data_IF_949611967698
#
_entry.id   IF_949611967698
#
_cell.length_a   1.000
_cell.length_b   1.000
_cell.length_c   1.000
_cell.angle_alpha   90.00
_cell.angle_beta   90.00
_cell.angle_gamma   90.00
#
_symmetry.space_group_name_H-M   'P 1'
#
loop_
_entity.id
_entity.type
_entity.pdbx_description
1 polymer ?
#
# COMPACT_ATOMS: atom_id res chain seq x y z
N UNK A 1 -48.71 -64.79 59.65
CA UNK A 1 -49.72 -64.88 59.00
C UNK A 1 -50.98 -64.85 59.43
N UNK A 2 -52.20 -65.79 59.52
CA UNK A 2 -53.34 -65.17 60.54
C UNK A 2 -53.16 -65.64 62.08
N UNK A 3 -52.18 -65.84 62.19
CA UNK A 3 -51.09 -65.48 63.41
C UNK A 3 -50.46 -64.59 63.99
N UNK A 4 -50.32 -63.53 63.46
CA UNK A 4 -49.43 -62.49 63.50
C UNK A 4 -47.80 -62.20 63.28
N UNK A 5 -47.84 -63.31 62.63
CA UNK A 5 -46.49 -63.17 62.57
C UNK A 5 -46.11 -62.40 61.07
N UNK A 6 -45.13 -61.60 61.34
CA UNK A 6 -44.78 -60.70 60.14
C UNK A 6 -43.17 -60.73 59.98
N UNK A 7 -43.00 -60.69 58.81
CA UNK A 7 -41.46 -61.27 57.90
C UNK A 7 -40.68 -60.27 58.57
N UNK A 8 -39.26 -60.38 58.96
CA UNK A 8 -38.14 -59.34 59.57
C UNK A 8 -37.41 -58.61 57.92
N UNK A 9 -37.94 -57.23 57.84
CA UNK A 9 -37.18 -56.33 57.60
C UNK A 9 -35.91 -56.49 57.28
N UNK A 10 -34.63 -57.50 56.17
CA UNK A 10 -33.30 -57.03 56.06
C UNK A 10 -33.14 -56.06 55.55
N UNK A 11 -32.38 -55.03 55.88
CA UNK A 11 -32.11 -53.78 54.68
C UNK A 11 -30.34 -54.11 54.39
N UNK A 12 -30.48 -54.33 53.05
CA UNK A 12 -28.76 -54.08 53.00
C UNK A 12 -28.31 -52.70 52.07
N UNK A 13 -27.18 -51.69 52.03
CA UNK A 13 -26.53 -51.16 51.89
C UNK A 13 -26.35 -51.91 50.40
N UNK A 14 -26.60 -50.91 49.49
CA UNK A 14 -26.30 -51.35 47.85
C UNK A 14 -25.37 -49.91 47.40
N UNK A 15 -24.56 -50.38 46.93
CA UNK A 15 -23.63 -48.97 46.57
C UNK A 15 -23.72 -49.42 45.20
N UNK A 16 -24.38 -48.47 44.12
CA UNK A 16 -24.97 -48.18 42.81
C UNK A 16 -23.39 -46.59 42.21
N UNK A 17 -22.58 -47.44 41.56
CA UNK A 17 -21.32 -46.95 40.73
C UNK A 17 -21.70 -46.11 38.94
N UNK A 18 -21.73 -45.14 38.63
CA UNK A 18 -21.83 -44.41 37.71
C UNK A 18 -21.27 -44.99 36.78
N UNK A 19 -21.71 -45.31 35.32
CA UNK A 19 -20.75 -45.96 34.81
C UNK A 19 -20.93 -44.78 33.30
N UNK A 20 -19.44 -44.38 33.24
CA UNK A 20 -19.39 -43.00 32.10
C UNK A 20 -19.65 -43.45 30.74
N UNK A 21 -20.11 -42.51 29.75
CA UNK A 21 -20.64 -43.01 28.40
C UNK A 21 -19.57 -43.70 27.39
N UNK A 22 -19.90 -44.30 27.01
CA UNK A 22 -19.09 -44.93 25.33
C UNK A 22 -19.01 -44.02 24.39
N UNK A 23 -18.36 -43.71 23.71
CA UNK A 23 -18.16 -42.97 22.21
C UNK A 23 -17.47 -43.78 21.68
N UNK A 24 -18.18 -44.44 20.42
CA UNK A 24 -16.93 -45.08 19.23
C UNK A 24 -16.19 -43.60 18.34
N UNK A 25 -15.43 -44.33 17.91
CA UNK A 25 -14.02 -43.85 17.46
C UNK A 25 -14.98 -42.45 15.88
N UNK A 26 -14.49 -41.46 16.02
CA UNK A 26 -15.29 -40.35 14.36
C UNK A 26 -14.18 -41.15 13.26
N UNK A 27 -15.27 -41.05 12.48
CA UNK A 27 -14.68 -41.20 11.09
C UNK A 27 -13.37 -40.52 10.11
N UNK A 28 -12.34 -40.94 9.93
CA UNK A 28 -11.52 -40.18 9.44
C UNK A 28 -11.90 -39.33 7.98
N UNK A 29 -11.87 -37.73 8.03
CA UNK A 29 -12.08 -37.36 7.03
C UNK A 29 -11.25 -37.34 5.61
N UNK A 30 -11.62 -37.16 4.60
CA UNK A 30 -10.46 -36.87 3.39
C UNK A 30 -10.45 -35.24 3.55
N UNK A 31 -9.10 -34.54 2.87
CA UNK A 31 -9.16 -32.88 3.21
C UNK A 31 -10.59 -32.28 2.05
N UNK A 32 -11.11 -31.30 2.81
CA UNK A 32 -11.95 -30.34 1.67
C UNK A 32 -11.15 -29.13 1.73
N UNK A 33 -12.18 -28.74 0.69
CA UNK A 33 -12.21 -27.29 0.16
C UNK A 33 -12.70 -26.25 1.31
N UNK A 34 -11.69 -25.26 1.46
CA UNK A 34 -13.00 -23.83 2.27
C UNK A 34 -13.81 -23.82 1.85
N UNK A 35 -14.60 -23.47 2.40
CA UNK A 35 -16.05 -23.01 2.92
C UNK A 35 -17.33 -24.27 2.28
N UNK A 36 -16.27 -25.56 1.93
CA UNK A 36 -17.26 -26.74 1.58
C UNK A 36 -17.88 -26.96 3.33
N UNK A 37 -18.63 -27.22 3.12
CA UNK A 37 -20.11 -28.10 4.21
C UNK A 37 -19.88 -29.56 4.58
N UNK A 38 -19.57 -29.81 5.33
CA UNK A 38 -19.36 -31.53 5.75
C UNK A 38 -20.38 -31.95 7.06
N UNK A 39 -20.64 -32.96 7.45
CA UNK A 39 -21.72 -33.77 7.98
C UNK A 39 -20.13 -35.22 8.91
N UNK A 40 -20.46 -34.49 10.17
CA UNK A 40 -19.32 -35.89 10.90
C UNK A 40 -20.94 -35.87 12.03
N UNK A 41 -21.06 -37.44 11.75
CA UNK A 41 -22.09 -38.06 13.04
C UNK A 41 -20.96 -39.02 14.31
N UNK A 42 -21.57 -37.98 14.97
CA UNK A 42 -21.34 -38.90 16.52
C UNK A 42 -22.11 -40.16 16.80
N UNK A 43 -21.25 -41.56 17.56
CA UNK A 43 -22.08 -41.84 17.87
C UNK A 43 -21.53 -42.35 19.59
N UNK A 44 -22.44 -42.45 20.30
CA UNK A 44 -22.05 -42.29 21.52
C UNK A 44 -23.68 -43.32 22.50
N UNK A 45 -23.25 -44.29 23.37
CA UNK A 45 -24.41 -45.13 23.90
C UNK A 45 -23.85 -44.95 25.59
N UNK A 46 -24.35 -45.43 26.63
CA UNK A 46 -24.17 -45.47 27.56
C UNK A 46 -25.80 -46.67 28.67
N UNK A 47 -25.59 -46.52 29.86
CA UNK A 47 -26.90 -47.32 30.76
C UNK A 47 -27.90 -46.59 30.08
N UNK A 48 -28.76 -47.62 30.07
CA UNK A 48 -30.62 -47.69 29.53
C UNK A 48 -31.03 -46.03 30.15
N UNK A 49 -30.50 -46.19 31.99
CA UNK A 49 -31.48 -45.02 32.16
C UNK A 49 -30.92 -43.76 32.44
N UNK A 50 -29.47 -43.61 31.81
CA UNK A 50 -28.36 -42.46 31.25
C UNK A 50 -28.82 -41.84 30.06
N UNK A 51 -29.29 -42.70 29.01
CA UNK A 51 -29.22 -42.61 27.22
C UNK A 51 -30.13 -41.25 27.43
N UNK A 52 -31.65 -41.38 27.70
CA UNK A 52 -32.40 -39.78 27.39
C UNK A 52 -32.32 -38.48 28.31
N UNK A 53 -30.75 -39.15 28.72
CA UNK A 53 -30.17 -37.07 29.60
C UNK A 53 -28.62 -36.87 29.05
N UNK A 54 -28.28 -38.17 27.92
CA UNK A 54 -27.14 -37.74 27.50
C UNK A 54 -27.00 -36.35 27.30
N UNK A 55 -25.90 -35.29 27.48
CA UNK A 55 -25.72 -34.13 26.77
C UNK A 55 -24.52 -34.63 25.71
N UNK A 56 -24.98 -34.70 24.30
CA UNK A 56 -23.84 -34.67 23.23
C UNK A 56 -23.45 -33.54 22.28
N UNK A 57 -22.30 -33.32 22.46
CA UNK A 57 -21.66 -31.82 21.86
C UNK A 57 -20.57 -31.51 21.11
N UNK A 58 -20.44 -30.87 20.16
CA UNK A 58 -19.21 -30.74 19.35
C UNK A 58 -18.56 -29.27 19.85
N UNK A 59 -17.11 -29.23 19.98
CA UNK A 59 -16.21 -28.42 20.04
C UNK A 59 -15.38 -28.06 18.58
N UNK A 60 -15.21 -27.27 18.20
CA UNK A 60 -14.66 -26.96 17.14
C UNK A 60 -13.53 -26.35 17.06
N UNK A 61 -13.36 -25.76 17.98
CA UNK A 61 -11.88 -24.53 18.42
C UNK A 61 -11.82 -24.82 19.80
N UNK A 62 -11.10 -26.02 20.26
CA UNK A 62 -10.68 -27.23 21.00
C UNK A 62 -9.54 -26.14 22.22
N UNK A 63 -8.79 -24.95 21.43
CA UNK A 63 -7.91 -23.97 21.53
C UNK A 63 -8.89 -22.86 22.61
N UNK A 64 -9.95 -22.64 22.62
CA UNK A 64 -10.82 -21.40 23.26
C UNK A 64 -11.76 -21.91 24.28
N UNK A 65 -11.39 -21.13 24.88
CA UNK A 65 -12.44 -21.73 26.56
C UNK A 65 -13.51 -20.73 26.42
N UNK A 66 -14.85 -21.02 25.74
CA UNK A 66 -16.09 -19.87 25.25
C UNK A 66 -17.03 -19.74 26.26
N UNK A 67 -17.27 -20.80 27.21
CA UNK A 67 -17.56 -20.65 28.67
C UNK A 67 -17.07 -20.00 29.44
N UNK A 68 -15.59 -20.28 29.43
CA UNK A 68 -14.84 -20.05 30.73
C UNK A 68 -14.92 -21.08 32.06
N UNK A 69 -15.45 -22.55 31.58
CA UNK A 69 -15.85 -23.47 32.82
C UNK A 69 -15.06 -24.86 32.27
N UNK A 70 -14.22 -25.39 33.15
CA UNK A 70 -13.98 -26.04 32.83
C UNK A 70 -12.39 -26.28 31.92
N UNK A 71 -12.17 -26.87 31.27
CA UNK A 71 -10.87 -26.77 29.99
C UNK A 71 -11.86 -26.15 28.89
N UNK A 72 -10.75 -25.89 27.79
CA UNK A 72 -11.27 -25.67 26.62
C UNK A 72 -11.35 -26.56 25.44
N UNK A 73 -11.93 -27.74 26.24
CA UNK A 73 -12.12 -28.69 24.95
C UNK A 73 -13.55 -29.64 25.61
N UNK A 74 -14.57 -28.90 26.75
CA UNK A 74 -15.24 -29.39 26.89
C UNK A 74 -16.50 -28.55 26.85
N UNK A 75 -16.19 -27.36 26.13
CA UNK A 75 -16.86 -26.35 25.75
C UNK A 75 -17.99 -26.57 24.92
N UNK A 76 -19.07 -26.26 24.63
CA UNK A 76 -20.14 -26.50 24.14
C UNK A 76 -20.56 -25.56 22.60
N UNK A 77 -20.25 -25.77 21.46
CA UNK A 77 -20.62 -25.23 20.52
C UNK A 77 -21.84 -25.64 19.68
N UNK A 78 -21.63 -26.67 19.50
CA UNK A 78 -22.68 -27.67 18.63
C UNK A 78 -23.52 -28.88 19.30
N UNK A 79 -24.88 -28.72 19.85
CA UNK A 79 -25.17 -29.61 20.40
C UNK A 79 -26.12 -30.65 19.38
N UNK A 80 -25.42 -32.02 19.31
CA UNK A 80 -26.76 -32.84 18.49
C UNK A 80 -25.11 -34.29 18.59
N UNK A 81 -25.85 -34.80 17.64
CA UNK A 81 -25.44 -36.06 16.90
C UNK A 81 -25.07 -35.95 15.82
N UNK A 82 -24.90 -35.10 15.16
CA UNK A 82 -24.48 -34.80 13.88
C UNK A 82 -23.82 -33.08 14.04
N UNK A 83 -22.75 -33.10 13.04
CA UNK A 83 -22.23 -31.59 13.62
C UNK A 83 -22.16 -31.24 11.46
N UNK A 84 -23.11 -30.36 10.85
CA UNK A 84 -22.70 -29.72 10.12
C UNK A 84 -22.00 -28.54 10.19
N UNK A 85 -20.72 -28.20 9.31
CA UNK A 85 -20.02 -27.25 9.42
C UNK A 85 -19.24 -26.48 8.19
N UNK A 86 -18.91 -25.63 8.17
CA UNK A 86 -17.77 -25.22 6.78
C UNK A 86 -16.63 -24.41 7.21
N UNK A 87 -15.58 -24.76 7.26
CA UNK A 87 -14.43 -24.02 7.62
C UNK A 87 -14.12 -22.51 6.89
N UNK A 88 -13.79 -21.53 7.16
CA UNK A 88 -13.75 -19.89 6.68
C UNK A 88 -12.48 -19.99 6.36
N UNK A 89 -11.72 -20.67 6.51
CA UNK A 89 -9.83 -20.77 6.87
C UNK A 89 -9.31 -22.10 6.53
N UNK A 90 -8.44 -21.85 5.39
CA UNK A 90 -7.54 -23.12 5.14
C UNK A 90 -6.45 -23.43 6.59
N UNK A 91 -6.11 -24.58 6.36
CA UNK A 91 -5.76 -25.34 7.73
C UNK A 91 -6.22 -26.45 8.23
N UNK A 92 -5.45 -26.77 9.27
CA UNK A 92 -5.81 -28.07 10.29
C UNK A 92 -6.88 -27.44 11.25
N UNK A 93 -7.47 -28.17 11.20
CA UNK A 93 -9.12 -28.17 12.70
C UNK A 93 -9.07 -28.88 13.31
N UNK A 94 -9.22 -29.11 14.40
CA UNK A 94 -9.24 -29.78 15.34
C UNK A 94 -10.85 -29.86 16.15
N UNK A 95 -11.44 -30.74 15.97
CA UNK A 95 -12.84 -31.22 16.47
C UNK A 95 -13.33 -32.01 17.33
N UNK A 96 -13.58 -31.38 18.70
CA UNK A 96 -13.86 -33.18 19.89
C UNK A 96 -15.65 -32.55 20.12
N UNK A 97 -15.58 -34.27 20.34
CA UNK A 97 -17.22 -34.61 20.09
C UNK A 97 -16.94 -35.18 21.85
N UNK A 98 -17.62 -34.20 22.61
CA UNK A 98 -17.76 -34.95 23.98
C UNK A 98 -19.39 -35.40 24.37
N UNK A 99 -19.34 -36.37 25.35
CA UNK A 99 -21.19 -36.64 25.82
C UNK A 99 -20.49 -36.93 27.20
N UNK A 100 -22.09 -36.35 27.76
CA UNK A 100 -21.77 -36.22 29.44
C UNK A 100 -23.15 -36.82 29.68
N UNK A 101 -22.96 -37.80 30.45
CA UNK A 101 -24.42 -38.33 31.65
C UNK A 101 -24.92 -36.62 32.86
N UNK A 102 -26.14 -37.57 33.14
CA UNK A 102 -26.70 -36.77 34.00
C UNK A 102 -26.20 -36.91 35.52
N UNK A 103 -24.67 -37.33 35.97
CA UNK A 103 -23.97 -37.73 37.10
C UNK A 103 -22.42 -36.95 36.72
N UNK A 104 -22.45 -35.95 35.47
CA UNK A 104 -21.48 -35.71 35.04
C UNK A 104 -20.08 -36.31 34.64
N UNK A 105 -20.76 -37.58 34.40
CA UNK A 105 -19.23 -38.38 33.91
C UNK A 105 -19.01 -37.71 32.01
N UNK A 106 -18.32 -37.83 31.77
CA UNK A 106 -17.45 -37.30 30.44
C UNK A 106 -16.50 -38.09 29.72
N UNK A 107 -17.30 -38.57 27.76
CA UNK A 107 -16.28 -38.81 27.58
C UNK A 107 -15.85 -38.33 25.88
N UNK A 108 -15.16 -38.19 25.63
CA UNK A 108 -14.37 -37.46 24.08
C UNK A 108 -13.70 -38.68 23.06
N UNK A 109 -13.68 -37.68 21.74
CA UNK A 109 -13.24 -38.32 20.83
C UNK A 109 -13.01 -37.19 20.23
N UNK A 110 -11.64 -37.54 19.48
CA UNK A 110 -11.04 -36.42 18.41
C UNK A 110 -10.81 -36.62 17.20
N UNK A 111 -11.46 -35.60 16.28
CA UNK A 111 -11.12 -35.84 14.62
C UNK A 111 -10.32 -34.82 14.19
N UNK A 112 -9.25 -34.40 13.28
CA UNK A 112 -8.93 -33.72 12.62
C UNK A 112 -9.30 -33.45 11.42
N UNK A 113 -9.21 -32.47 11.01
CA UNK A 113 -10.03 -31.85 9.69
C UNK A 113 -8.93 -30.79 9.00
N UNK A 114 -8.49 -31.70 7.75
CA UNK A 114 -7.55 -30.75 6.42
C UNK A 114 -8.23 -29.84 5.74
N UNK A 115 -8.26 -28.71 5.93
CA UNK A 115 -8.66 -27.38 5.10
C UNK A 115 -8.14 -26.87 3.75
N UNK A 116 -8.43 -27.58 2.83
CA UNK A 116 -7.65 -26.86 1.70
C UNK A 116 -8.01 -25.48 1.03
N UNK A 117 -6.88 -24.43 0.98
CA UNK A 117 -7.12 -23.14 0.61
C UNK A 117 -7.90 -23.42 -1.24
N UNK A 118 -8.39 -22.30 -1.52
CA UNK A 118 -9.15 -22.27 -2.89
C UNK A 118 -8.54 -20.92 -3.38
N UNK A 119 -7.07 -21.55 -4.20
CA UNK A 119 -6.90 -19.82 -4.39
C UNK A 119 -7.44 -18.87 -5.46
N UNK A 120 -7.49 -18.17 -5.79
CA UNK A 120 -8.05 -16.99 -6.59
C UNK A 120 -8.20 -17.19 -7.83
N UNK A 121 -9.03 -17.12 -8.81
CA UNK A 121 -9.08 -16.55 -10.37
C UNK A 121 -9.42 -15.55 -10.64
N UNK A 122 -8.50 -14.80 -11.06
CA UNK A 122 -7.92 -13.43 -11.16
C UNK A 122 -8.69 -13.52 -13.08
N UNK A 123 -9.52 -12.68 -12.60
CA UNK A 123 -10.04 -12.33 -13.71
C UNK A 123 -10.18 -10.68 -14.43
N UNK A 124 -9.10 -10.06 -15.34
CA UNK A 124 -9.18 -9.22 -15.85
C UNK A 124 -9.77 -8.50 -17.62
N UNK A 125 -10.49 -7.54 -17.47
CA UNK A 125 -10.73 -6.79 -18.11
C UNK A 125 -10.16 -6.39 -19.34
N UNK A 126 -10.35 -7.06 -20.79
CA UNK A 126 -9.67 -6.20 -22.08
C UNK A 126 -9.45 -4.86 -22.04
N UNK A 127 -8.93 -4.22 -22.31
CA UNK A 127 -8.61 -2.85 -22.19
C UNK A 127 -7.65 -2.44 -23.46
N UNK A 128 -7.53 -1.16 -24.13
CA UNK A 128 -7.32 -0.91 -25.04
C UNK A 128 -6.74 0.52 -24.60
N UNK A 129 -5.73 0.77 -24.51
CA UNK A 129 -5.08 2.00 -24.30
C UNK A 129 -4.68 3.10 -25.34
N UNK A 130 -4.28 4.79 -24.73
CA UNK A 130 -3.62 5.54 -25.66
C UNK A 130 -2.34 6.46 -24.64
N UNK A 131 -0.99 6.31 -25.77
CA UNK A 131 0.19 6.68 -24.43
C UNK A 131 -0.56 8.34 -24.03
N UNK A 132 0.17 8.84 -22.72
CA UNK A 132 -0.35 9.96 -22.37
C UNK A 132 -1.93 9.91 -21.56
N UNK A 133 -2.78 8.78 -22.01
CA UNK A 133 -4.00 8.85 -21.53
C UNK A 133 -4.13 8.15 -20.07
N UNK A 134 -5.37 8.24 -19.21
CA UNK A 134 -5.50 7.74 -18.19
C UNK A 134 -5.92 6.35 -18.78
N UNK A 135 -5.19 5.47 -18.48
CA UNK A 135 -5.73 3.60 -18.64
C UNK A 135 -6.18 3.19 -17.35
N UNK A 136 -7.24 2.38 -17.65
CA UNK A 136 -8.30 2.04 -16.31
C UNK A 136 -7.91 0.52 -16.41
N UNK A 137 -7.07 -0.27 -15.69
CA UNK A 137 -7.03 -1.92 -15.33
C UNK A 137 -7.95 -2.37 -14.40
N UNK A 138 -8.91 -3.41 -14.30
CA UNK A 138 -9.78 -4.10 -13.48
C UNK A 138 -9.38 -5.17 -13.57
N UNK A 139 -9.37 -5.62 -12.00
CA UNK A 139 -9.82 -7.14 -11.77
C UNK A 139 -11.08 -7.59 -10.78
N UNK A 140 -11.69 -6.67 -11.08
CA UNK A 140 -13.04 -6.72 -9.81
C UNK A 140 -13.92 -7.67 -9.99
N UNK A 141 -13.42 -8.69 -11.76
CA UNK A 141 -14.39 -9.45 -11.99
C UNK A 141 -13.91 -10.93 -11.03
N UNK A 142 -12.67 -10.74 -10.39
CA UNK A 142 -11.91 -12.41 -9.63
C UNK A 142 -12.98 -12.89 -8.99
N UNK A 143 -12.62 -14.11 -9.16
CA UNK A 143 -13.74 -14.94 -8.51
C UNK A 143 -12.94 -16.03 -7.54
N UNK A 144 -13.32 -15.90 -6.23
CA UNK A 144 -12.97 -16.58 -5.16
C UNK A 144 -14.00 -17.18 -4.07
N UNK A 145 -13.35 -17.68 -2.97
CA UNK A 145 -14.19 -17.99 -2.10
C UNK A 145 -15.27 -16.96 -1.27
N UNK A 146 -16.69 -17.09 -0.94
CA UNK A 146 -16.97 -15.60 -0.41
C UNK A 146 -16.21 -15.61 0.85
N UNK A 147 -15.61 -16.30 1.52
CA UNK A 147 -14.99 -15.50 2.85
C UNK A 147 -13.81 -14.69 2.37
N UNK A 148 -12.64 -14.76 1.32
CA UNK A 148 -11.60 -14.57 0.87
C UNK A 148 -12.11 -13.05 -0.25
N UNK A 149 -12.92 -13.09 -0.98
CA UNK A 149 -13.35 -12.43 -1.69
C UNK A 149 -12.83 -10.96 -1.61
N UNK A 150 -13.55 -10.53 -0.55
CA UNK A 150 -13.34 -9.42 0.09
C UNK A 150 -12.00 -8.85 0.60
N UNK A 151 -10.88 -9.82 0.90
CA UNK A 151 -10.08 -9.23 1.42
C UNK A 151 -8.96 -9.56 0.32
N UNK A 152 -8.90 -9.86 -0.17
CA UNK A 152 -7.95 -9.97 -1.47
C UNK A 152 -7.05 -8.89 -1.89
N UNK A 153 -5.79 -9.74 -1.76
CA UNK A 153 -4.95 -8.27 -2.25
C UNK A 153 -4.17 -8.26 -3.52
N UNK A 154 -4.84 -7.47 -4.59
CA UNK A 154 -4.31 -7.30 -6.05
C UNK A 154 -2.87 -6.27 -5.59
N UNK A 155 -2.17 -6.90 -6.97
CA UNK A 155 -1.10 -6.23 -7.07
C UNK A 155 -0.70 -6.24 -8.73
N UNK A 156 -0.21 -5.24 -9.48
CA UNK A 156 -0.23 -5.01 -10.83
C UNK A 156 1.49 -4.77 -11.35
N UNK A 157 1.63 -5.85 -11.93
CA UNK A 157 2.87 -5.71 -12.91
C UNK A 157 2.67 -5.30 -13.76
N UNK A 158 3.09 -4.16 -14.05
CA UNK A 158 3.24 -3.41 -15.69
C UNK A 158 4.04 -4.00 -16.50
N UNK A 159 5.15 -4.41 -15.91
CA UNK A 159 6.12 -4.90 -17.48
C UNK A 159 6.76 -6.55 -16.53
N UNK A 160 6.07 -7.81 -17.34
CA UNK A 160 6.72 -8.97 -17.19
C UNK A 160 8.01 -8.93 -17.75
N UNK A 161 8.72 -8.12 -18.34
CA UNK A 161 10.02 -8.49 -18.89
C UNK A 161 10.86 -7.65 -18.56
N UNK A 162 10.80 -6.83 -17.34
CA UNK A 162 11.56 -6.22 -16.34
C UNK A 162 11.58 -6.52 -15.27
N UNK A 163 12.58 -6.94 -14.48
CA UNK A 163 12.68 -6.97 -13.13
C UNK A 163 12.50 -5.46 -12.02
N UNK A 164 11.91 -5.18 -11.70
CA UNK A 164 11.69 -3.42 -11.04
C UNK A 164 11.86 -4.09 -9.77
N UNK A 165 12.25 -4.84 -8.79
CA UNK A 165 12.35 -5.36 -7.58
C UNK A 165 13.90 -5.83 -7.56
N UNK A 166 14.08 -6.05 -8.57
CA UNK A 166 15.68 -6.98 -8.40
C UNK A 166 15.97 -8.11 -7.97
N UNK A 167 14.68 -9.21 -7.57
CA UNK A 167 14.57 -10.49 -7.32
C UNK A 167 15.32 -11.62 -8.20
N UNK A 168 15.22 -11.22 -9.00
CA UNK A 168 15.39 -12.05 -10.19
C UNK A 168 13.98 -12.61 -10.79
N UNK A 169 13.08 -12.62 -10.29
CA UNK A 169 11.12 -12.75 -10.90
C UNK A 169 11.16 -11.63 -11.33
N UNK A 170 10.71 -11.24 -12.96
CA UNK A 170 10.53 -10.47 -14.04
C UNK A 170 9.11 -10.14 -13.94
N UNK A 171 8.13 -10.98 -13.29
CA UNK A 171 6.76 -11.27 -13.91
C UNK A 171 6.18 -11.30 -12.45
N UNK A 172 6.44 -11.07 -11.21
CA UNK A 172 5.75 -10.80 -9.82
C UNK A 172 6.20 -9.45 -9.68
N UNK A 173 6.32 -8.24 -10.01
CA UNK A 173 6.97 -7.21 -9.93
C UNK A 173 5.32 -6.36 -8.91
N UNK A 174 5.60 -5.87 -8.14
CA UNK A 174 4.29 -5.11 -7.45
C UNK A 174 4.42 -3.30 -7.77
N UNK A 175 4.08 -2.81 -9.13
CA UNK A 175 4.04 -1.88 -9.21
C UNK A 175 2.71 -1.07 -8.82
N UNK A 176 1.48 -1.81 -8.91
CA UNK A 176 0.66 -0.63 -8.79
C UNK A 176 -0.22 -1.85 -7.93
N UNK A 177 -1.05 -1.30 -6.70
CA UNK A 177 -1.72 -2.25 -5.51
C UNK A 177 -3.38 -1.67 -5.86
N UNK A 178 -4.52 -3.10 -5.96
CA UNK A 178 -5.77 -2.34 -5.61
C UNK A 178 -6.32 -3.17 -6.58
N UNK A 179 -7.75 -3.32 -6.42
CA UNK A 179 -8.55 -3.90 -7.61
C UNK A 179 -8.73 -3.79 -8.75
N UNK A 180 -9.00 -2.36 -8.52
CA UNK A 180 -8.84 -1.36 -9.82
C UNK A 180 -8.08 -0.36 -9.88
N UNK A 181 -7.53 -0.09 -10.79
CA UNK A 181 -6.31 0.82 -10.76
C UNK A 181 -5.98 1.52 -12.13
N UNK A 182 -5.52 2.77 -11.66
CA UNK A 182 -5.34 3.88 -13.13
C UNK A 182 -3.65 3.66 -13.47
N UNK A 183 -3.47 3.74 -14.78
CA UNK A 183 -2.15 4.07 -14.95
C UNK A 183 -2.09 4.69 -16.62
N UNK A 184 -0.85 5.66 -16.69
CA UNK A 184 -0.41 6.15 -18.09
C UNK A 184 0.30 5.76 -18.39
N UNK A 185 0.14 4.98 -19.74
CA UNK A 185 1.17 4.88 -20.46
C UNK A 185 2.48 5.50 -21.18
N UNK A 186 3.74 5.85 -21.00
CA UNK A 186 3.98 7.11 -21.98
C UNK A 186 4.70 6.27 -23.28
N UNK A 187 5.21 5.16 -22.93
CA UNK A 187 5.58 4.35 -24.62
C UNK A 187 3.94 3.94 -24.98
N UNK A 188 3.98 3.90 -26.56
CA UNK A 188 2.75 2.99 -27.33
C UNK A 188 3.80 1.98 -27.75
N UNK A 189 2.47 1.14 -28.54
CA UNK A 189 2.92 -0.61 -28.66
C UNK A 189 2.70 -1.21 -27.80
N UNK A 190 3.03 -2.71 -27.48
CA UNK A 190 2.12 -3.84 -26.99
C UNK A 190 2.68 -3.70 -25.91
N UNK A 191 2.20 -3.85 -24.31
CA UNK A 191 2.57 -4.11 -23.11
C UNK A 191 1.79 -5.51 -22.68
N UNK A 192 2.51 -6.28 -21.76
CA UNK A 192 1.86 -7.48 -21.16
C UNK A 192 1.95 -7.03 -19.64
N UNK A 193 1.18 -6.71 -19.32
CA UNK A 193 0.68 -6.45 -17.56
C UNK A 193 0.24 -7.51 -16.84
N UNK A 194 1.07 -8.21 -15.75
CA UNK A 194 -0.08 -9.24 -14.81
C UNK A 194 -0.43 -8.71 -13.66
N UNK A 195 -1.59 -9.00 -13.91
CA UNK A 195 -2.26 -8.87 -12.22
C UNK A 195 -2.50 -9.97 -11.51
N UNK A 196 -1.91 -10.05 -10.16
CA UNK A 196 -1.77 -11.07 -8.92
C UNK A 196 -2.76 -10.82 -7.76
N UNK A 197 -3.22 -11.52 -7.23
CA UNK A 197 -4.09 -11.69 -6.25
C UNK A 197 -3.65 -12.81 -5.20
N UNK A 198 -3.91 -12.59 -3.77
CA UNK A 198 -3.71 -13.30 -2.73
C UNK A 198 -4.67 -13.25 -1.83
N UNK A 199 -4.70 -14.50 -1.35
CA UNK A 199 -5.68 -14.52 -0.72
C UNK A 199 -5.01 -14.99 0.84
N UNK A 200 -5.20 -15.55 1.86
CA UNK A 200 -4.93 -15.36 3.58
C UNK A 200 -3.76 -16.60 3.36
N UNK A 201 -3.83 -17.08 2.25
CA UNK A 201 -2.61 -18.17 2.02
C UNK A 201 -1.49 -17.88 1.29
N UNK A 202 -0.14 -17.16 1.04
CA UNK A 202 0.60 -16.75 0.40
C UNK A 202 1.49 -17.67 -0.84
N UNK A 203 0.75 -18.97 -0.36
CA UNK A 203 1.67 -19.92 -0.86
C UNK A 203 1.26 -20.13 -2.74
N UNK A 204 0.03 -19.77 -2.90
CA UNK A 204 -0.99 -20.22 -4.19
C UNK A 204 -1.66 -18.97 -4.70
N UNK A 205 -0.73 -17.79 -5.04
CA UNK A 205 -1.34 -16.67 -5.66
C UNK A 205 -2.37 -17.26 -6.98
N UNK A 206 -3.58 -16.30 -7.10
CA UNK A 206 -4.47 -16.08 -8.37
C UNK A 206 -3.40 -15.05 -9.13
N UNK A 207 -3.16 -15.52 -10.72
CA UNK A 207 -2.66 -14.46 -11.72
C UNK A 207 -3.11 -14.93 -13.10
N UNK A 208 -3.66 -13.54 -13.67
CA UNK A 208 -4.21 -13.29 -14.98
C UNK A 208 -3.06 -12.55 -15.53
N UNK A 209 -2.43 -12.74 -17.05
CA UNK A 209 -1.94 -12.01 -18.12
C UNK A 209 -2.47 -11.46 -19.12
N UNK A 210 -2.61 -9.73 -18.80
CA UNK A 210 -3.45 -9.16 -20.02
C UNK A 210 -2.06 -8.26 -21.08
N UNK A 211 -2.47 -8.44 -21.91
CA UNK A 211 -1.90 -7.44 -22.85
C UNK A 211 -2.74 -6.47 -23.95
N UNK A 212 -2.35 -5.46 -23.78
CA UNK A 212 -3.21 -3.86 -24.05
C UNK A 212 -2.09 -4.00 -25.04
N UNK A 213 -2.53 -3.38 -26.02
CA UNK A 213 -2.10 -2.87 -27.18
C UNK A 213 -2.37 -1.23 -26.87
N UNK A 214 -0.87 -0.45 -26.79
CA UNK A 214 -1.02 1.22 -26.08
C UNK A 214 -0.91 1.78 -27.64
N UNK A 215 -1.76 2.71 -28.06
CA UNK A 215 -1.77 3.47 -29.03
C UNK A 215 -1.32 4.75 -28.88
N UNK A 216 -1.27 5.25 -30.11
CA UNK A 216 -0.51 6.60 -30.11
C UNK A 216 -1.50 7.75 -29.19
N UNK A 217 -0.51 8.93 -28.60
CA UNK A 217 -1.17 9.84 -28.11
C UNK A 217 -2.21 11.06 -28.81
N UNK A 218 -3.10 10.99 -27.94
CA UNK A 218 -4.23 11.86 -28.69
C UNK A 218 -3.69 13.29 -28.53
N UNK A 219 -3.22 13.78 -29.69
CA UNK A 219 -1.95 15.07 -29.55
C UNK A 219 -2.46 15.63 -30.75
N UNK A 220 -3.01 17.33 -30.27
CA UNK A 220 -3.09 17.73 -31.83
C UNK A 220 -1.41 19.21 -32.14
N UNK A 221 -1.82 19.16 -33.41
CA UNK A 221 -0.65 19.29 -34.53
C UNK A 221 0.72 20.18 -33.69
N UNK A 222 -0.23 21.36 -32.52
CA UNK A 222 1.02 22.35 -31.85
C UNK A 222 1.52 21.69 -30.91
N UNK A 223 1.32 20.04 -30.31
CA UNK A 223 1.44 19.48 -29.18
C UNK A 223 2.31 18.33 -29.53
N UNK A 224 2.11 17.82 -31.04
CA UNK A 224 2.96 16.91 -31.69
C UNK A 224 4.47 17.29 -32.35
N UNK A 225 4.23 18.74 -32.73
CA UNK A 225 5.64 19.65 -32.85
C UNK A 225 6.50 19.83 -31.65
N UNK A 226 5.79 20.54 -30.43
CA UNK A 226 6.19 20.76 -29.14
C UNK A 226 6.99 19.86 -28.69
N UNK A 227 6.37 18.73 -28.34
CA UNK A 227 6.81 17.39 -28.08
C UNK A 227 7.98 16.91 -28.70
N UNK A 228 8.29 16.80 -30.26
CA UNK A 228 9.50 17.37 -31.08
C UNK A 228 10.77 17.63 -30.83
N UNK A 229 10.14 18.53 -30.11
CA UNK A 229 11.75 19.72 -29.63
C UNK A 229 11.33 19.84 -28.45
N UNK A 230 11.06 19.41 -27.07
CA UNK A 230 10.69 19.79 -25.65
C UNK A 230 10.49 18.58 -25.32
N UNK A 231 10.93 18.05 -24.50
CA UNK A 231 10.45 16.69 -23.41
C UNK A 231 11.06 15.32 -24.10
N UNK A 232 10.89 14.41 -23.11
CA UNK A 232 11.33 12.95 -22.86
C UNK A 232 11.28 12.44 -24.27
N UNK A 233 10.66 12.57 -25.46
CA UNK A 233 10.20 12.31 -26.66
C UNK A 233 10.87 13.27 -27.91
N UNK A 234 11.93 14.24 -27.70
CA UNK A 234 12.31 15.03 -27.84
C UNK A 234 13.10 14.65 -28.85
N UNK A 235 13.32 14.71 -30.57
CA UNK A 235 14.06 13.95 -31.26
C UNK A 235 15.45 15.23 -31.60
N UNK A 236 16.65 14.78 -31.32
CA UNK A 236 18.04 15.50 -31.56
C UNK A 236 18.03 16.05 -32.57
N UNK A 237 17.50 15.72 -33.42
CA UNK A 237 17.41 16.03 -35.48
C UNK A 237 16.52 17.43 -35.06
N UNK A 238 15.35 17.53 -34.35
CA UNK A 238 14.61 18.50 -34.92
C UNK A 238 14.44 19.37 -33.73
N UNK A 239 15.52 19.66 -32.64
CA UNK A 239 16.23 20.21 -31.54
C UNK A 239 17.00 20.99 -32.51
N UNK A 240 18.39 20.24 -32.90
CA UNK A 240 19.44 21.02 -33.76
C UNK A 240 18.77 21.62 -35.30
N UNK A 241 17.74 21.21 -36.11
CA UNK A 241 17.01 22.17 -36.72
C UNK A 241 16.54 23.70 -36.19
N UNK A 242 15.49 23.60 -35.04
CA UNK A 242 15.34 24.72 -34.69
C UNK A 242 16.74 25.42 -34.12
N UNK A 243 17.21 25.22 -33.44
CA UNK A 243 18.82 25.72 -33.33
C UNK A 243 18.85 26.70 -34.29
N UNK A 244 19.00 25.68 -35.30
CA UNK A 244 19.89 26.60 -36.92
C UNK A 244 18.38 27.61 -37.49
N UNK A 245 17.67 27.34 -37.37
CA UNK A 245 16.10 28.61 -37.44
C UNK A 245 16.50 29.31 -37.10
N UNK A 246 16.83 29.26 -35.54
CA UNK A 246 17.11 30.55 -34.69
C UNK A 246 18.07 31.22 -34.74
N UNK A 247 19.05 30.62 -35.29
CA UNK A 247 20.23 31.41 -35.52
C UNK A 247 20.45 32.10 -36.93
N UNK A 248 19.69 31.30 -37.88
CA UNK A 248 19.31 32.12 -39.26
C UNK A 248 18.05 33.62 -39.03
N UNK A 249 17.27 33.31 -38.02
CA UNK A 249 16.35 34.30 -37.89
C UNK A 249 17.34 35.09 -37.40
N UNK A 250 18.14 35.33 -36.01
CA UNK A 250 19.45 36.25 -35.51
C UNK A 250 19.87 37.25 -36.26
N UNK A 251 20.29 35.76 -37.05
CA UNK A 251 21.42 36.89 -38.48
C UNK A 251 20.65 37.69 -39.40
N UNK A 252 19.67 37.33 -39.47
CA UNK A 252 18.42 38.05 -40.25
C UNK A 252 18.11 39.23 -40.52
N UNK A 253 17.62 39.28 -38.48
CA UNK A 253 17.19 40.57 -37.87
C UNK A 253 18.87 41.76 -37.51
N UNK A 254 19.87 40.54 -37.47
CA UNK A 254 21.23 41.29 -37.43
C UNK A 254 21.59 42.32 -38.93
N UNK A 255 21.13 41.67 -40.31
CA UNK A 255 21.48 42.10 -41.25
C UNK A 255 20.41 42.93 -41.86
N UNK A 256 19.49 43.13 -40.97
CA UNK A 256 17.90 44.09 -41.08
C UNK A 256 18.34 45.26 -40.41
N UNK A 257 19.24 45.04 -39.42
CA UNK A 257 19.61 45.90 -38.65
C UNK A 257 21.03 46.89 -39.25
N UNK A 258 21.75 45.96 -39.88
CA UNK A 258 22.72 47.02 -40.59
C UNK A 258 22.20 48.07 -41.66
N UNK A 259 21.48 47.05 -42.02
CA UNK A 259 20.38 47.75 -43.70
C UNK A 259 19.95 49.38 -43.01
N UNK A 260 19.27 49.00 -42.15
CA UNK A 260 18.89 50.35 -41.03
C UNK A 260 19.75 51.71 -40.67
N UNK A 261 20.85 51.10 -40.26
CA UNK A 261 21.93 52.05 -39.84
C UNK A 261 22.39 52.50 -40.70
N UNK A 262 22.81 52.00 -41.68
CA UNK A 262 23.08 52.68 -43.54
C UNK A 262 22.05 54.17 -43.56
N UNK A 263 20.78 53.91 -43.26
CA UNK A 263 19.93 55.16 -43.09
C UNK A 263 20.02 56.40 -42.88
N UNK A 264 20.79 56.27 -41.45
CA UNK A 264 21.20 57.35 -40.21
C UNK A 264 22.08 57.84 -40.21
N UNK A 265 22.46 57.86 -41.38
CA UNK A 265 24.45 58.44 -41.17
C UNK A 265 24.91 59.80 -41.72
N UNK A 266 23.05 60.91 -41.51
CA UNK A 266 23.10 62.16 -42.44
C UNK A 266 23.19 63.34 -41.57
N UNK A 267 22.84 63.02 -40.36
CA UNK A 267 22.67 64.21 -39.13
C UNK A 267 23.67 63.95 -37.91
N UNK A 268 24.60 64.31 -38.06
CA UNK A 268 25.33 64.36 -36.67
C UNK A 268 26.53 65.96 -37.15
N UNK A 269 26.04 67.06 -36.64
CA UNK A 269 26.52 68.06 -35.94
C UNK A 269 25.01 69.01 -35.52
N UNK A 270 26.57 69.65 -34.10
CA UNK A 270 25.38 70.80 -33.73
C UNK A 270 24.74 69.93 -32.40
N UNK A 271 24.93 70.19 -31.38
CA UNK A 271 24.32 70.12 -29.80
C UNK A 271 25.39 69.56 -28.76
N UNK A 272 26.64 69.06 -29.19
CA UNK A 272 27.65 68.70 -27.94
C UNK A 272 28.47 69.72 -27.46
N UNK A 273 28.61 70.78 -27.65
CA UNK A 273 29.97 71.33 -27.40
C UNK A 273 29.21 72.28 -25.90
N UNK A 274 28.44 72.16 -24.85
CA UNK A 274 27.77 72.97 -24.29
C UNK A 274 27.96 72.69 -22.61
N UNK A 275 28.41 71.39 -22.21
CA UNK A 275 28.59 70.75 -20.55
C UNK A 275 29.47 70.29 -20.48
N UNK A 276 31.21 71.53 -20.92
CA UNK A 276 31.77 71.19 -19.99
C UNK A 276 32.08 72.43 -19.68
N UNK A 277 31.37 72.36 -18.18
CA UNK A 277 31.81 73.94 -16.85
C UNK A 277 31.38 73.59 -15.83
N UNK A 278 32.20 73.39 -14.86
CA UNK A 278 32.36 72.90 -13.70
C UNK A 278 31.33 73.73 -12.47
N UNK A 279 30.70 72.77 -11.49
CA UNK A 279 30.83 73.49 -10.52
C UNK A 279 30.36 72.38 -8.88
N UNK A 280 30.86 71.89 -8.32
CA UNK A 280 29.81 71.65 -7.09
C UNK A 280 28.62 70.79 -6.78
N UNK A 281 28.61 69.56 -6.37
CA UNK A 281 28.39 69.06 -4.76
C UNK A 281 28.24 67.55 -4.95
N UNK A 282 28.89 67.26 -3.46
CA UNK A 282 28.58 66.03 -3.23
C UNK A 282 27.25 65.34 -2.76
N UNK A 283 27.05 63.95 -3.14
CA UNK A 283 26.45 62.91 -2.29
C UNK A 283 27.13 62.05 -2.90
N UNK A 284 27.87 61.05 -1.40
CA UNK A 284 28.23 59.75 -1.23
C UNK A 284 27.34 58.62 -1.63
N UNK A 285 27.49 57.57 -2.67
CA UNK A 285 26.57 56.27 -2.18
C UNK A 285 28.03 55.33 -2.87
N UNK A 286 28.28 54.52 -2.09
CA UNK A 286 29.15 53.28 -2.54
C UNK A 286 28.63 52.11 -3.41
N UNK A 287 28.57 51.81 -4.20
CA UNK A 287 28.89 50.44 -4.75
C UNK A 287 29.26 49.57 -4.24
N UNK A 288 29.21 48.43 -3.50
CA UNK A 288 29.72 47.55 -3.89
C UNK A 288 30.56 46.58 -4.62
N UNK A 289 31.36 45.81 -4.70
CA UNK A 289 32.55 45.23 -5.80
C UNK A 289 32.21 44.06 -5.80
N UNK A 290 32.05 43.32 -7.07
CA UNK A 290 32.28 42.36 -7.93
C UNK A 290 32.86 41.09 -6.77
N UNK A 291 31.99 39.45 -6.75
CA UNK A 291 32.09 38.50 -6.26
C UNK A 291 33.48 37.73 -6.19
N UNK A 292 33.91 37.26 -5.35
CA UNK A 292 35.25 36.69 -5.35
C UNK A 292 35.23 35.39 -6.27
N UNK A 293 36.39 35.22 -6.43
CA UNK A 293 36.87 33.67 -7.55
C UNK A 293 36.58 32.36 -6.86
N UNK A 294 36.27 31.48 -7.29
CA UNK A 294 35.61 30.31 -6.84
C UNK A 294 36.15 29.30 -6.38
N UNK A 295 37.52 29.46 -5.79
CA UNK A 295 38.68 28.39 -5.06
C UNK A 295 38.48 27.91 -3.37
N UNK A 296 36.99 28.39 -2.74
CA UNK A 296 36.93 28.31 -1.30
C UNK A 296 36.09 27.09 -1.49
N UNK A 297 35.36 26.67 -2.54
CA UNK A 297 34.45 25.49 -2.31
C UNK A 297 34.70 24.29 -2.14
N UNK A 298 35.81 24.16 -3.41
CA UNK A 298 35.98 22.53 -3.15
C UNK A 298 37.44 22.02 -1.83
N UNK A 299 37.44 23.34 -0.79
CA UNK A 299 37.70 22.85 0.19
C UNK A 299 37.05 21.90 1.86
N UNK A 300 36.18 22.38 1.47
CA UNK A 300 34.88 22.54 2.52
C UNK A 300 33.94 21.12 2.09
N UNK A 301 34.33 20.00 1.08
CA UNK A 301 33.75 18.79 0.85
C UNK A 301 35.23 18.14 1.29
N UNK A 302 36.06 17.89 1.57
CA UNK A 302 37.10 16.98 1.86
C UNK A 302 37.36 16.89 3.63
N UNK A 303 36.60 17.16 4.37
CA UNK A 303 37.00 16.94 5.82
C UNK A 303 35.20 16.21 6.34
N UNK A 304 34.53 15.14 6.86
CA UNK A 304 33.18 14.81 8.01
C UNK A 304 33.66 15.21 8.94
N UNK A 305 32.56 16.30 9.38
CA UNK A 305 32.32 17.14 10.67
C UNK A 305 32.39 15.48 11.72
N UNK A 306 33.28 15.31 12.63
CA UNK A 306 32.85 14.95 13.81
C UNK A 306 32.00 15.68 14.60
N UNK A 307 31.37 15.09 15.73
CA UNK A 307 30.70 15.20 16.84
C UNK A 307 29.17 15.90 16.87
N UNK A 308 28.25 14.81 16.92
CA UNK A 308 26.90 14.94 17.30
C UNK A 308 26.63 15.36 18.33
N UNK A 309 26.37 16.61 18.85
CA UNK A 309 25.69 16.84 20.61
C UNK A 309 24.59 16.56 20.18
N UNK A 310 23.65 15.72 21.11
CA UNK A 310 22.24 15.73 21.00
C UNK A 310 21.43 16.78 21.92
N UNK A 311 20.85 17.65 21.26
CA UNK A 311 19.94 18.85 21.34
C UNK A 311 18.78 17.97 20.97
N UNK A 312 17.48 18.21 21.72
CA UNK A 312 16.19 18.09 21.09
C UNK A 312 15.65 19.25 20.47
N UNK A 313 15.65 19.42 19.20
CA UNK A 313 15.60 20.71 18.06
C UNK A 313 14.37 19.81 17.47
N UNK A 314 12.86 21.06 18.03
CA UNK A 314 11.45 21.05 17.34
C UNK A 314 11.55 20.86 16.30
N UNK A 315 11.10 20.89 15.03
CA UNK A 315 10.59 20.81 13.68
C UNK A 315 10.22 22.28 13.38
N UNK A 316 9.30 22.65 14.59
CA UNK A 316 8.86 23.93 14.55
C UNK A 316 9.29 25.16 14.78
N UNK A 317 10.44 25.12 15.05
CA UNK A 317 11.90 26.05 15.46
C UNK A 317 12.62 25.91 14.20
N UNK A 318 12.47 24.82 13.36
CA UNK A 318 13.27 25.27 11.99
C UNK A 318 12.63 25.91 11.14
N UNK A 319 10.86 26.07 11.46
CA UNK A 319 10.73 26.66 10.23
C UNK A 319 10.28 28.27 10.51
N UNK A 320 9.93 28.79 12.24
CA UNK A 320 9.89 30.05 12.54
C UNK A 320 10.81 30.92 11.68
N UNK A 321 10.64 31.87 11.30
CA UNK A 321 11.23 32.99 10.66
C UNK A 321 11.83 33.52 11.68
N UNK A 322 12.97 34.92 11.35
CA UNK A 322 13.66 35.51 12.85
C UNK A 322 12.18 36.77 13.21
N UNK A 323 12.09 36.95 14.51
CA UNK A 323 11.02 37.07 15.20
C UNK A 323 11.41 38.70 15.08
N UNK A 324 9.70 39.03 14.31
CA UNK A 324 10.02 40.50 14.01
C UNK A 324 10.08 41.45 14.96
N UNK A 325 10.70 43.04 14.73
CA UNK A 325 11.26 43.91 15.77
C UNK A 325 9.19 44.28 16.62
N UNK A 326 9.51 45.37 17.77
CA UNK A 326 8.26 45.89 18.01
C UNK A 326 7.64 46.86 17.14
N UNK A 327 8.86 47.61 16.37
CA UNK A 327 8.15 48.73 15.52
C UNK A 327 7.48 48.38 13.66
N UNK A 328 7.47 47.04 14.06
CA UNK A 328 7.18 46.28 12.32
C UNK A 328 8.30 45.99 11.55
N UNK A 329 7.84 45.35 10.49
CA UNK A 329 9.17 45.96 9.48
C UNK A 329 9.40 46.37 9.09
N UNK A 330 11.02 46.66 8.74
CA UNK A 330 11.48 47.99 8.37
C UNK A 330 10.91 48.60 7.22
N UNK A 331 10.92 49.72 7.07
CA UNK A 331 10.05 50.60 5.70
C UNK A 331 10.72 49.52 4.46
N UNK A 332 9.72 49.75 3.48
CA UNK A 332 10.07 49.12 2.20
C UNK A 332 9.80 47.22 2.07
N UNK A 333 10.15 46.87 3.03
CA UNK A 333 9.98 45.33 3.25
C UNK A 333 8.77 44.86 3.39
N UNK A 334 9.14 43.17 2.29
CA UNK A 334 7.95 42.35 2.84
C UNK A 334 8.37 41.36 3.27
N UNK A 335 7.37 40.32 3.97
CA UNK A 335 7.62 39.27 4.90
C UNK A 335 7.75 38.11 4.34
N UNK A 336 8.51 38.29 3.26
CA UNK A 336 9.39 37.11 2.23
C UNK A 336 10.80 37.32 2.33
N UNK A 337 11.20 38.94 2.36
CA UNK A 337 12.50 39.53 2.54
C UNK A 337 12.62 39.24 4.19
N UNK A 338 11.83 39.44 4.89
CA UNK A 338 12.31 39.29 6.13
C UNK A 338 12.79 37.78 6.90
N UNK A 339 11.60 36.60 6.02
CA UNK A 339 12.39 35.48 6.47
C UNK A 339 13.49 35.47 6.32
N UNK A 340 14.21 35.54 4.69
CA UNK A 340 15.07 35.50 4.40
C UNK A 340 16.92 36.25 5.16
N UNK A 341 16.15 37.50 5.46
CA UNK A 341 17.40 38.61 5.79
C UNK A 341 17.35 38.91 6.74
N UNK A 342 15.86 38.52 7.81
CA UNK A 342 15.87 39.50 8.95
C UNK A 342 16.79 39.31 10.02
N UNK A 343 17.48 38.07 9.99
CA UNK A 343 18.52 37.51 11.28
C UNK A 343 20.00 38.64 11.00
N UNK A 344 20.19 38.78 9.49
CA UNK A 344 21.26 39.87 9.40
C UNK A 344 21.07 41.44 10.19
N UNK A 345 19.65 41.58 9.32
CA UNK A 345 19.36 42.96 10.16
C UNK A 345 18.91 43.02 11.39
N UNK A 346 18.74 42.39 12.16
CA UNK A 346 18.53 42.18 13.93
C UNK A 346 19.58 42.07 14.31
N UNK A 347 20.84 41.52 13.64
CA UNK A 347 22.92 41.35 13.90
C UNK A 347 23.24 42.92 14.06
N UNK A 348 22.84 43.03 12.67
CA UNK A 348 22.98 44.70 12.50
C UNK A 348 22.63 45.97 13.21
N UNK A 349 21.81 45.46 13.67
CA UNK A 349 21.00 46.78 15.14
C UNK A 349 21.61 46.37 16.98
N UNK A 350 22.43 45.53 17.02
CA UNK A 350 23.07 45.17 18.18
C UNK A 350 24.32 45.76 18.38
#
# INVERSE_FOLDING_TARGET
>A
DDDGAKSTTNERWVNIRNVPPVVQPLNSILPIAEGQSITITGNSTDTPSDIPSLVKCWDIDPGIDSDGIGGASDDCDIIGDELNYAWNRSGSHTVVYHVTDDNSATTSEVVVVEVVNIPPIVRVKSVNCRAYDECVLDARTTIDSLNDIADLNYVWDLDISFDSNGDGVKDNDADLTGARVEHMFKKEGKVSVKAIAWDENPEKPGSAILIINVGTADRNIVQEAGALLAGEEASPVAQVGLVLILILLLVLVARRRENSSKAKNWQRDELDDAFDNESNLETITRKPASPPPGFVFEQALQVPPSSVDNGNISIDDLLEGPKLPEAGLPDGWSMEQWNYYGHEWLNSQK
#
